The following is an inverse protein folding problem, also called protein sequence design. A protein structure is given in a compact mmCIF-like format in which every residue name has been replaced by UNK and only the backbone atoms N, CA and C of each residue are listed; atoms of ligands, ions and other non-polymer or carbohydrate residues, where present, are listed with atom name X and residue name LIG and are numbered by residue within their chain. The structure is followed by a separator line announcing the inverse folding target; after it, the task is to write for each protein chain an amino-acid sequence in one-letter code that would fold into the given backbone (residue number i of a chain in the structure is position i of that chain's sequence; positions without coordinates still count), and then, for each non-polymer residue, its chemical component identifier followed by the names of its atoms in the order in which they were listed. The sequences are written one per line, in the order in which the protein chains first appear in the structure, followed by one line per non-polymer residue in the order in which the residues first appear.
data_IF_284636394959
#
_entry.id   IF_284636394959
#
_cell.length_a   1.000
_cell.length_b   1.000
_cell.length_c   1.000
_cell.angle_alpha   90.00
_cell.angle_beta   90.00
_cell.angle_gamma   90.00
#
_symmetry.space_group_name_H-M   'P 1'
#
loop_
_entity.id
_entity.type
_entity.pdbx_description
1 polymer ?
#
# COMPACT_ATOMS: atom_id res chain seq x y z
N UNK A 1 -16.71 16.28 13.55
CA UNK A 1 -15.58 16.54 12.58
C UNK A 1 -14.38 15.14 12.66
N UNK A 2 -14.91 14.10 13.74
CA UNK A 2 -13.88 12.79 13.36
C UNK A 2 -14.25 12.19 12.03
N UNK A 3 -15.66 11.72 11.53
CA UNK A 3 -16.49 11.52 10.75
C UNK A 3 -15.72 11.90 9.14
N UNK A 4 -15.59 13.40 8.92
CA UNK A 4 -15.14 13.62 7.67
C UNK A 4 -13.78 13.44 7.49
N UNK A 5 -12.76 13.12 8.44
CA UNK A 5 -11.46 13.37 8.67
C UNK A 5 -10.89 11.72 8.08
N UNK A 6 -11.90 10.59 8.63
CA UNK A 6 -11.79 9.61 8.31
C UNK A 6 -12.42 9.15 7.35
N UNK A 7 -13.17 9.86 6.41
CA UNK A 7 -13.51 9.98 4.99
C UNK A 7 -12.36 9.88 4.28
N UNK A 8 -11.83 11.46 4.47
CA UNK A 8 -10.40 11.88 3.62
C UNK A 8 -9.77 11.04 3.75
N UNK A 9 -9.28 9.84 5.47
CA UNK A 9 -8.08 9.03 5.29
C UNK A 9 -8.69 7.57 4.47
N UNK A 10 -9.64 6.96 4.40
CA UNK A 10 -10.75 6.02 3.73
C UNK A 10 -10.07 6.28 2.08
N UNK A 11 -10.61 7.34 1.77
CA UNK A 11 -10.68 8.18 0.40
C UNK A 11 -9.13 7.86 -0.18
N UNK A 12 -7.96 8.63 0.40
CA UNK A 12 -6.71 8.11 0.26
C UNK A 12 -6.24 7.25 0.48
N UNK A 13 -6.63 6.14 1.17
CA UNK A 13 -6.64 4.68 0.82
C UNK A 13 -6.52 4.10 -0.08
N UNK A 14 -7.82 4.28 -0.21
CA UNK A 14 -8.25 3.59 -1.66
C UNK A 14 -7.22 4.10 -2.88
N UNK A 15 -7.47 5.30 -2.71
CA UNK A 15 -6.74 5.97 -4.47
C UNK A 15 -5.23 5.36 -4.22
N UNK A 16 -4.24 5.41 -2.93
CA UNK A 16 -2.63 5.03 -2.96
C UNK A 16 -3.10 3.81 -3.18
N UNK A 17 -4.00 2.76 -2.58
CA UNK A 17 -4.42 1.38 -3.79
C UNK A 17 -4.27 1.35 -4.91
N UNK A 18 -5.26 2.01 -5.64
CA UNK A 18 -5.43 1.94 -6.74
C UNK A 18 -4.19 2.41 -7.85
N UNK A 19 -3.59 3.73 -7.60
CA UNK A 19 -2.21 3.91 -8.28
C UNK A 19 -1.27 2.92 -7.85
N UNK A 20 -1.08 1.87 -6.74
CA UNK A 20 -0.11 1.29 -6.76
C UNK A 20 -0.43 -0.42 -7.57
N UNK A 21 -1.70 -0.57 -7.39
CA UNK A 21 -2.67 -1.24 -8.75
C UNK A 21 -2.36 -1.25 -10.33
N UNK A 22 -2.04 0.03 -10.59
CA UNK A 22 -1.69 0.36 -11.72
C UNK A 22 -0.02 -0.25 -12.26
N UNK A 23 0.59 -0.08 -11.02
CA UNK A 23 2.07 0.07 -11.66
C UNK A 23 2.62 -1.03 -12.18
N UNK A 24 1.74 -2.44 -11.53
CA UNK A 24 2.87 -3.86 -12.04
C UNK A 24 2.47 -3.82 -13.58
N UNK A 25 1.92 -3.43 -14.35
CA UNK A 25 1.82 -3.52 -15.64
C UNK A 25 3.11 -3.31 -17.28
N UNK A 26 3.75 -2.28 -16.42
CA UNK A 26 5.09 -1.59 -16.98
C UNK A 26 6.22 -1.26 -15.94
N UNK A 27 6.70 -2.62 -15.81
CA UNK A 27 8.32 -2.69 -15.42
C UNK A 27 8.95 -2.78 -16.11
N UNK A 28 9.92 -1.11 -16.03
CA UNK A 28 10.97 -0.69 -17.67
C UNK A 28 12.50 -0.96 -16.19
N UNK A 29 13.08 -1.98 -17.51
CA UNK A 29 14.44 -2.52 -16.99
C UNK A 29 15.44 -1.55 -17.21
N UNK A 30 15.44 -0.15 -16.77
CA UNK A 30 16.56 1.12 -16.27
C UNK A 30 16.55 1.26 -15.38
N UNK A 31 18.20 1.71 -14.81
CA UNK A 31 18.29 2.05 -13.65
C UNK A 31 17.30 3.87 -13.12
N UNK A 32 17.13 4.51 -14.21
CA UNK A 32 16.23 5.56 -13.56
C UNK A 32 14.49 5.27 -13.16
N UNK A 33 13.77 4.20 -14.01
CA UNK A 33 12.59 3.64 -13.33
C UNK A 33 12.98 2.95 -11.98
N UNK A 34 13.93 1.66 -11.25
CA UNK A 34 14.34 1.52 -10.92
C UNK A 34 13.91 2.42 -9.21
N UNK A 35 14.39 3.63 -9.51
CA UNK A 35 14.98 4.40 -8.31
C UNK A 35 13.79 4.97 -7.98
N UNK A 36 12.94 5.91 -9.16
CA UNK A 36 11.97 6.11 -9.34
C UNK A 36 10.87 5.73 -8.73
N UNK A 37 10.59 3.99 -9.17
CA UNK A 37 10.14 3.36 -8.68
C UNK A 37 9.80 2.76 -7.05
N UNK A 38 11.36 2.85 -6.77
CA UNK A 38 11.53 2.53 -5.01
C UNK A 38 11.00 4.01 -4.45
N UNK A 39 11.42 5.10 -5.05
CA UNK A 39 11.37 6.44 -4.10
C UNK A 39 9.89 6.37 -4.18
N UNK A 40 8.40 6.33 -5.56
CA UNK A 40 7.38 6.14 -5.10
C UNK A 40 6.47 5.42 -4.52
N UNK A 41 7.30 4.20 -4.21
CA UNK A 41 6.48 3.35 -3.04
C UNK A 41 6.89 3.61 -1.81
N UNK A 42 7.83 3.94 -1.40
CA UNK A 42 8.49 4.41 -0.22
C UNK A 42 7.36 6.09 0.06
N UNK A 43 7.58 6.34 -0.87
CA UNK A 43 6.73 7.78 -0.28
C UNK A 43 5.03 7.61 -0.24
N UNK A 44 4.50 6.92 -1.27
CA UNK A 44 3.39 6.33 -1.00
C UNK A 44 2.91 5.28 0.32
N UNK A 45 4.03 4.39 0.76
CA UNK A 45 3.88 3.78 1.86
C UNK A 45 3.84 4.82 3.29
N UNK A 46 4.58 5.71 3.24
CA UNK A 46 4.57 6.53 4.01
C UNK A 46 3.24 7.71 4.37
N UNK A 47 2.65 7.83 3.80
CA UNK A 47 1.08 8.46 3.76
C UNK A 47 0.59 7.55 3.73
N UNK A 48 0.26 5.93 3.63
CA UNK A 48 -0.75 5.02 3.78
C UNK A 48 -0.47 4.86 5.06
N UNK A 49 0.79 4.72 6.14
CA UNK A 49 0.93 4.69 7.46
C UNK A 49 0.29 5.60 7.92
N UNK A 50 0.28 6.92 8.14
CA UNK A 50 -0.37 7.81 8.67
C UNK A 50 -2.03 8.02 8.71
N UNK A 51 -2.72 7.60 7.60
CA UNK A 51 -3.92 7.34 7.12
C UNK A 51 -4.25 6.07 7.82
N UNK A 52 -3.86 4.82 8.24
CA UNK A 52 -4.05 3.33 8.79
C UNK A 52 -3.94 3.99 10.14
N UNK A 53 -2.70 4.34 10.15
CA UNK A 53 -2.90 4.75 11.81
C UNK A 53 -3.90 5.68 12.62
N UNK A 54 -4.24 6.38 11.54
CA UNK A 54 -5.67 7.44 12.49
C UNK A 54 -6.52 6.90 12.31
N UNK A 55 -6.64 5.93 11.21
CA UNK A 55 -8.31 5.24 10.67
C UNK A 55 -8.36 4.09 11.98
N UNK A 56 -7.18 3.39 12.52
CA UNK A 56 -6.90 2.51 13.29
C UNK A 56 -7.35 3.36 15.04
N UNK A 57 -6.57 3.95 15.16
CA UNK A 57 -6.56 4.81 16.59
C UNK A 57 -8.23 5.54 16.39
N UNK A 58 -8.97 5.77 15.71
CA UNK A 58 -10.11 6.00 15.69
C UNK A 58 -10.88 5.10 15.37
N UNK A 59 -10.91 3.95 14.68
CA UNK A 59 -11.55 2.64 15.08
C UNK A 59 -12.58 2.21 16.45
N UNK A 60 -13.94 1.63 16.25
CA UNK A 60 -14.57 0.97 17.51
C UNK A 60 -13.51 -0.25 17.77
N UNK A 61 -13.42 -0.69 18.68
CA UNK A 61 -12.48 -1.23 19.50
C UNK A 61 -12.68 -3.39 19.06
N UNK A 62 -13.45 -3.27 18.27
CA UNK A 62 -13.96 -4.83 17.69
C UNK A 62 -13.55 -4.23 16.26
N UNK A 63 -13.17 -3.13 15.37
CA UNK A 63 -12.44 -3.10 14.12
C UNK A 63 -11.03 -2.54 14.03
N UNK A 64 -10.59 -2.01 15.27
CA UNK A 64 -9.08 -1.99 15.64
C UNK A 64 -8.33 -3.40 15.23
N UNK A 65 -8.65 -4.28 15.23
CA UNK A 65 -7.98 -5.64 15.22
C UNK A 65 -7.91 -6.05 14.07
N UNK A 66 -9.02 -6.78 13.35
CA UNK A 66 -9.03 -6.37 11.63
C UNK A 66 -8.39 -5.83 11.09
N UNK A 67 -8.25 -4.53 11.36
CA UNK A 67 -8.08 -3.17 10.43
C UNK A 67 -6.09 -3.56 10.30
N UNK A 68 -5.69 -3.24 11.86
CA UNK A 68 -4.32 -3.75 12.18
C UNK A 68 -3.84 -4.78 11.49
N UNK A 69 -3.88 -5.60 11.30
CA UNK A 69 -3.70 -7.35 10.77
C UNK A 69 -4.06 -6.81 9.31
N UNK A 70 -4.92 -6.07 8.62
CA UNK A 70 -5.19 -5.90 7.34
C UNK A 70 -3.60 -4.94 7.10
N UNK A 71 -3.47 -3.80 7.89
CA UNK A 71 -2.27 -3.02 7.73
C UNK A 71 -1.07 -3.54 8.02
N UNK A 72 -0.76 -4.62 9.17
CA UNK A 72 0.39 -5.48 8.88
C UNK A 72 0.94 -6.25 7.73
N UNK A 73 0.07 -6.93 7.10
CA UNK A 73 -0.28 -7.76 5.85
C UNK A 73 -0.26 -6.89 4.66
N UNK A 74 -0.24 -5.13 4.69
CA UNK A 74 -0.05 -4.73 3.97
C UNK A 74 1.57 -4.13 3.71
N UNK A 75 1.54 -3.30 4.85
CA UNK A 75 3.28 -3.27 4.76
C UNK A 75 4.35 -4.66 5.02
N UNK A 76 3.58 -5.42 5.56
CA UNK A 76 5.17 -6.63 5.05
C UNK A 76 5.01 -6.47 3.67
N UNK A 77 3.84 -6.63 3.02
CA UNK A 77 4.17 -6.79 1.29
C UNK A 77 4.78 -5.57 0.49
N UNK A 78 4.32 -4.42 1.23
CA UNK A 78 5.29 -3.56 0.43
C UNK A 78 6.54 -3.60 1.22
N UNK A 79 7.45 -3.88 2.08
CA UNK A 79 8.72 -3.92 2.63
C UNK A 79 9.30 -4.91 1.66
N UNK A 80 8.41 -6.61 1.76
CA UNK A 80 9.33 -7.21 0.63
C UNK A 80 9.36 -7.01 -1.34
N UNK A 81 8.12 -5.93 -1.40
CA UNK A 81 8.45 -5.18 -2.87
C UNK A 81 9.36 -3.79 -3.38
N UNK A 82 9.51 -3.57 -2.30
CA UNK A 82 10.54 -2.29 -1.76
C UNK A 82 12.16 -3.08 -2.10
N UNK A 83 12.12 -4.40 -1.21
CA UNK A 83 13.12 -5.15 -1.37
C UNK A 83 13.43 -5.84 -2.82
N UNK A 84 12.49 -6.07 -3.27
CA UNK A 84 12.46 -6.75 -5.07
C UNK A 84 12.66 -5.55 -5.74
N UNK A 85 12.20 -4.32 -5.74
CA UNK A 85 13.16 -2.98 -6.34
C UNK A 85 14.21 -3.01 -6.43
N UNK A 86 14.72 -3.04 -5.14
CA UNK A 86 16.16 -2.68 -4.38
C UNK A 86 17.27 -3.53 -5.51
N UNK A 87 16.54 -4.86 -5.43
CA UNK A 87 17.17 -6.11 -5.95
C UNK A 87 17.09 -5.59 -7.51
N UNK A 88 16.61 -4.94 -8.41
CA UNK A 88 16.19 -4.28 -9.91
C UNK A 88 15.95 -5.56 -10.46
N UNK A 89 15.18 -6.88 -9.79
CA UNK A 89 14.94 -8.02 -10.21
C UNK A 89 13.53 -7.92 -11.10
N UNK A 90 13.47 -8.26 -12.41
CA UNK A 90 11.93 -7.83 -13.00
C UNK A 90 10.97 -8.90 -12.68
N UNK A 91 11.82 -10.46 -12.85
CA UNK A 91 10.59 -11.63 -11.74
C UNK A 91 10.44 -11.24 -10.38
N UNK A 92 11.22 -11.32 -9.87
CA UNK A 92 10.75 -10.88 -8.75
C UNK A 92 10.10 -10.01 -7.72
N UNK A 93 10.00 -8.36 -8.46
CA UNK A 93 9.28 -7.48 -8.82
C UNK A 93 7.68 -7.95 -9.11
N UNK A 94 7.96 -8.51 -10.14
CA UNK A 94 6.59 -8.89 -10.61
C UNK A 94 5.71 -9.88 -9.86
N UNK A 95 6.32 -10.72 -8.86
CA UNK A 95 5.86 -11.93 -8.11
C UNK A 95 5.23 -11.27 -6.77
N UNK A 96 6.23 -10.37 -6.25
CA UNK A 96 5.79 -9.31 -5.24
C UNK A 96 4.99 -8.34 -5.41
N UNK A 97 4.54 -8.00 -6.38
CA UNK A 97 3.86 -6.96 -6.80
C UNK A 97 2.45 -8.00 -7.09
N UNK A 98 2.28 -9.31 -7.64
CA UNK A 98 1.26 -10.19 -7.85
C UNK A 98 0.18 -9.97 -6.39
N UNK A 99 1.34 -10.53 -5.14
CA UNK A 99 1.13 -10.75 -4.03
C UNK A 99 0.58 -9.78 -3.81
N UNK A 100 1.22 -8.26 -3.54
CA UNK A 100 0.52 -7.35 -2.68
C UNK A 100 -0.68 -6.76 -3.83
N UNK A 101 -0.92 -6.98 -4.81
CA UNK A 101 -2.55 -6.62 -5.30
C UNK A 101 -3.51 -7.47 -4.96
N UNK A 102 -3.34 -8.65 -4.45
CA UNK A 102 -4.34 -9.26 -3.58
C UNK A 102 -4.60 -8.43 -2.60
N UNK A 103 -3.52 -8.16 -1.96
CA UNK A 103 -3.63 -7.42 -0.20
C UNK A 103 -4.12 -5.75 -0.40
N UNK A 104 -4.02 -5.18 -1.91
CA UNK A 104 -4.48 -3.74 -2.31
C UNK A 104 -6.05 -4.04 -2.34
N UNK A 105 -6.12 -5.19 -3.25
CA UNK A 105 -8.05 -5.40 -3.47
C UNK A 105 -8.51 -5.38 -2.16
N UNK A 106 -8.32 -6.39 -1.04
CA UNK A 106 -8.68 -6.45 0.34
C UNK A 106 -8.22 -5.33 0.84
N UNK A 107 -7.73 -4.38 0.70
CA UNK A 107 -7.85 -2.98 1.35
C UNK A 107 -8.75 -1.94 0.18
N UNK A 108 -9.04 -2.04 -0.52
CA UNK A 108 -9.83 -1.20 -1.37
C UNK A 108 -11.59 -1.53 -0.57
N UNK A 109 -11.69 -2.98 -0.61
CA UNK A 109 -13.07 -3.74 -0.11
C UNK A 109 -13.34 -3.46 1.11
N UNK A 110 -12.53 -2.88 2.12
CA UNK A 110 -12.67 -2.88 3.55
C UNK A 110 -12.46 -1.69 4.25
N UNK A 111 -11.98 -0.11 2.92
CA UNK A 111 -12.09 0.82 3.07
C UNK A 111 -13.74 1.19 2.77
N UNK A 112 -14.35 2.28 4.12
CA UNK A 112 -15.55 2.85 3.88
C UNK A 112 -15.98 3.94 2.65
#
# INVERSE_FOLDING_TARGET
MVDVELRGSAHRIKKCACDLLSIGGDLVDDDDSWDLMGNDLRLKSTFLYCDFNRMISSAPRDQKKPLTELANKLFCSIEELDHAVKSRSVPLTQDRYNEAAVILQEVMAQMP
#
